data_IF_593677473613
#
_entry.id   IF_593677473613
#
_cell.length_a   1.000
_cell.length_b   1.000
_cell.length_c   1.000
_cell.angle_alpha   90.00
_cell.angle_beta   90.00
_cell.angle_gamma   90.00
#
_symmetry.space_group_name_H-M   'P 1'
#
loop_
_entity.id
_entity.type
_entity.pdbx_description
1 polymer ?
#
# COMPACT_ATOMS: atom_id res chain seq x y z
N UNK A 1 3.59 28.71 -16.85
CA UNK A 1 4.67 28.02 -15.87
C UNK A 1 4.33 26.71 -15.98
N UNK A 2 5.31 25.87 -16.24
CA UNK A 2 5.08 24.18 -15.79
C UNK A 2 4.35 23.97 -14.67
N UNK A 3 3.39 22.80 -15.56
CA UNK A 3 2.95 22.63 -13.36
C UNK A 3 3.51 21.68 -13.14
N UNK A 4 3.39 21.57 -11.52
CA UNK A 4 4.39 20.61 -10.58
C UNK A 4 3.50 20.17 -9.67
N UNK A 5 3.69 19.18 -8.86
CA UNK A 5 3.34 18.95 -7.96
C UNK A 5 4.09 18.46 -6.83
N UNK A 6 4.08 18.91 -5.80
CA UNK A 6 5.12 18.48 -4.73
C UNK A 6 4.53 18.12 -3.31
N UNK A 7 5.73 17.01 -2.96
CA UNK A 7 5.27 16.30 -1.68
C UNK A 7 6.21 16.97 -0.66
N UNK A 8 5.77 17.65 0.43
CA UNK A 8 6.53 18.29 1.24
C UNK A 8 6.93 16.81 2.50
N UNK A 9 7.58 17.44 3.50
CA UNK A 9 8.23 16.29 4.81
C UNK A 9 6.61 16.21 5.45
N UNK A 10 6.55 15.10 5.59
CA UNK A 10 5.14 14.28 6.59
C UNK A 10 5.89 14.52 7.56
N UNK A 11 4.55 14.40 8.56
CA UNK A 11 5.02 14.41 10.09
C UNK A 11 3.75 13.77 10.70
N UNK A 12 4.43 12.67 11.95
CA UNK A 12 3.74 12.02 12.89
C UNK A 12 3.82 12.41 14.34
N UNK A 13 2.59 12.82 14.93
CA UNK A 13 2.27 13.07 16.59
C UNK A 13 1.95 11.72 17.01
N UNK A 14 2.81 11.01 17.74
CA UNK A 14 2.67 9.69 18.69
C UNK A 14 1.35 10.27 19.67
N UNK A 15 1.54 11.71 20.26
CA UNK A 15 0.68 11.72 21.16
C UNK A 15 -0.90 11.72 21.01
N UNK A 16 -1.01 12.45 19.42
CA UNK A 16 -2.10 12.16 18.84
C UNK A 16 -2.10 10.92 18.13
N UNK A 17 -1.46 10.06 17.54
CA UNK A 17 -1.91 8.91 16.88
C UNK A 17 -1.64 9.34 15.96
N UNK A 18 -1.53 10.62 14.94
CA UNK A 18 -1.77 10.90 13.71
C UNK A 18 -0.28 11.26 12.94
N UNK A 19 -0.47 10.66 11.79
CA UNK A 19 0.19 10.96 10.93
C UNK A 19 -0.43 12.22 9.69
N UNK A 20 0.20 13.27 9.05
CA UNK A 20 -0.03 14.24 8.07
C UNK A 20 0.87 14.32 7.30
N UNK A 21 0.17 14.52 6.11
CA UNK A 21 1.24 14.59 4.94
C UNK A 21 1.03 15.66 3.75
N UNK A 22 1.59 16.19 3.46
CA UNK A 22 1.25 18.22 2.54
C UNK A 22 1.69 18.13 1.51
N UNK A 23 0.66 18.72 0.62
CA UNK A 23 0.98 18.48 -0.99
C UNK A 23 0.90 19.95 -1.26
N UNK A 24 1.20 20.02 -2.34
CA UNK A 24 1.32 21.20 -3.54
C UNK A 24 1.06 20.74 -4.84
N UNK A 25 -0.50 21.59 -5.24
CA UNK A 25 -0.05 21.40 -6.34
C UNK A 25 -0.39 22.61 -7.58
N UNK A 26 1.32 23.42 -7.83
CA UNK A 26 0.55 24.56 -8.34
C UNK A 26 0.59 25.52 -6.98
N UNK A 27 -0.44 26.52 -7.13
CA UNK A 27 -1.28 26.86 -5.95
C UNK A 27 -1.86 26.87 -5.13
N UNK A 28 -2.03 25.31 -5.18
CA UNK A 28 -2.94 24.57 -3.92
C UNK A 28 -2.21 23.67 -3.69
N UNK A 29 -2.97 23.88 -1.67
CA UNK A 29 -2.52 23.05 -1.01
C UNK A 29 -3.28 22.33 -0.42
N UNK A 30 -2.96 21.03 0.66
CA UNK A 30 -3.69 19.94 0.91
C UNK A 30 -3.39 19.27 1.90
N UNK A 31 -3.59 18.91 3.02
CA UNK A 31 -3.38 18.10 4.11
C UNK A 31 -4.54 16.57 4.06
N UNK A 32 -3.51 15.59 3.98
CA UNK A 32 -4.04 14.50 3.98
C UNK A 32 -4.13 13.82 5.80
N UNK A 33 -4.59 13.46 6.29
CA UNK A 33 -4.44 12.73 7.47
C UNK A 33 -4.48 11.20 7.80
N UNK A 34 -3.94 10.61 8.38
CA UNK A 34 -4.42 8.82 9.06
C UNK A 34 -3.66 9.25 10.18
N UNK A 35 -5.07 8.55 11.02
CA UNK A 35 -5.45 8.36 12.78
C UNK A 35 -5.25 7.04 12.88
N UNK A 36 -4.45 6.56 13.32
CA UNK A 36 -3.99 5.37 14.04
C UNK A 36 -4.42 4.76 15.12
N UNK A 37 -5.08 3.91 16.00
CA UNK A 37 -5.21 3.40 17.22
C UNK A 37 -3.74 4.11 18.47
N UNK A 38 -4.81 4.02 19.54
CA UNK A 38 -3.84 4.46 21.11
C UNK A 38 -2.85 4.14 21.12
N UNK A 39 -1.75 4.79 21.90
CA UNK A 39 -0.80 3.92 22.23
C UNK A 39 0.45 3.04 20.81
N UNK A 40 1.20 3.87 19.73
CA UNK A 40 2.13 3.21 19.31
C UNK A 40 3.09 3.05 20.56
N UNK A 41 3.77 2.54 19.40
CA UNK A 41 5.50 2.21 20.57
C UNK A 41 5.96 3.59 19.95
N UNK A 42 6.60 4.20 20.68
CA UNK A 42 7.31 5.44 20.56
C UNK A 42 9.14 4.96 20.06
N UNK A 43 9.58 4.07 20.12
CA UNK A 43 10.77 3.81 20.01
C UNK A 43 10.67 3.38 18.54
N UNK A 44 9.36 2.58 18.35
CA UNK A 44 9.33 2.25 16.64
C UNK A 44 9.34 3.72 15.77
N UNK A 45 8.27 4.90 16.88
CA UNK A 45 8.08 5.82 15.92
C UNK A 45 9.28 6.38 15.78
N UNK A 46 9.98 6.92 16.43
CA UNK A 46 11.30 7.10 16.12
C UNK A 46 12.71 6.89 15.82
N UNK A 47 12.30 5.50 15.10
CA UNK A 47 13.30 5.20 14.34
C UNK A 47 13.32 5.58 13.24
N UNK A 48 14.53 5.25 12.08
CA UNK A 48 14.81 5.58 11.05
C UNK A 48 14.16 4.74 9.95
N UNK A 49 13.80 3.35 9.93
CA UNK A 49 12.78 2.42 9.43
C UNK A 49 11.46 3.36 9.52
N UNK A 50 10.67 3.98 10.73
CA UNK A 50 9.48 4.32 10.86
C UNK A 50 9.37 5.87 9.60
N UNK A 51 10.76 6.93 9.99
CA UNK A 51 10.72 7.64 9.25
C UNK A 51 10.50 7.67 8.09
N UNK A 52 11.62 6.45 7.37
CA UNK A 52 11.60 6.36 5.64
C UNK A 52 9.88 5.62 5.14
N UNK A 53 9.32 5.09 6.05
CA UNK A 53 8.08 4.39 5.36
C UNK A 53 7.06 5.82 5.47
N UNK A 54 7.29 6.72 6.17
CA UNK A 54 6.50 7.63 6.33
C UNK A 54 6.77 8.62 5.36
N UNK A 55 8.05 8.93 4.90
CA UNK A 55 8.14 8.96 3.39
C UNK A 55 7.57 8.57 2.57
N UNK A 56 8.30 7.40 2.53
CA UNK A 56 7.57 6.55 1.39
C UNK A 56 6.19 6.51 0.87
N UNK A 57 5.13 6.27 2.38
CA UNK A 57 4.04 6.60 2.62
C UNK A 57 3.08 7.77 1.72
N UNK A 58 4.05 9.40 1.70
CA UNK A 58 3.59 10.59 1.61
C UNK A 58 3.66 10.74 -0.67
N UNK A 59 4.84 9.74 -0.53
CA UNK A 59 4.63 9.49 -1.84
C UNK A 59 3.34 8.55 -2.46
N UNK A 60 3.49 7.43 -2.03
CA UNK A 60 2.30 6.70 -2.43
C UNK A 60 0.98 7.80 -2.44
N UNK A 61 0.73 8.05 -1.23
CA UNK A 61 -0.70 8.89 -1.00
C UNK A 61 -1.13 9.75 -1.85
N UNK A 62 0.05 10.59 -2.35
CA UNK A 62 0.08 11.88 -2.81
C UNK A 62 -0.47 11.35 -4.47
N UNK A 63 -0.58 10.30 -4.77
CA UNK A 63 -1.31 9.81 -6.37
C UNK A 63 -2.76 10.52 -5.90
N UNK A 64 -3.56 10.67 -4.93
CA UNK A 64 -4.67 11.22 -4.81
C UNK A 64 -5.17 12.90 -4.80
N UNK A 65 -3.77 12.99 -4.91
CA UNK A 65 -4.12 15.05 -4.98
C UNK A 65 -3.43 15.31 -6.22
N UNK A 66 -2.24 14.68 -7.04
CA UNK A 66 -1.20 14.88 -8.20
C UNK A 66 -2.43 14.72 -9.10
N UNK A 67 -3.41 13.57 -8.95
CA UNK A 67 -4.51 13.49 -10.13
C UNK A 67 -5.08 14.46 -10.86
N UNK A 68 -5.66 15.65 -9.76
CA UNK A 68 -6.43 16.84 -10.01
C UNK A 68 -5.55 17.56 -11.19
N UNK A 69 -4.65 17.55 -11.49
CA UNK A 69 -4.06 17.92 -12.90
C UNK A 69 -3.45 17.28 -13.58
N UNK A 70 -2.67 15.83 -13.28
CA UNK A 70 -1.44 14.73 -13.41
C UNK A 70 -0.54 15.72 -13.97
N UNK A 71 0.50 16.75 -13.37
CA UNK A 71 1.75 17.26 -13.91
C UNK A 71 2.47 16.56 -14.71
N UNK A 72 3.54 16.60 -15.10
CA UNK A 72 5.01 16.00 -15.40
C UNK A 72 6.22 16.04 -13.95
N UNK A 73 6.52 17.06 -13.69
CA UNK A 73 7.31 17.23 -12.48
C UNK A 73 6.48 17.09 -11.35
N UNK A 74 7.43 16.44 -10.67
CA UNK A 74 6.84 16.03 -9.44
C UNK A 74 8.17 16.09 -8.17
N UNK A 75 8.18 16.63 -6.83
CA UNK A 75 9.31 17.16 -6.48
C UNK A 75 9.21 16.66 -5.06
N UNK A 76 9.90 16.05 -4.27
CA UNK A 76 9.94 15.66 -3.00
C UNK A 76 11.35 16.55 -2.13
N UNK A 77 11.52 17.83 -2.08
CA UNK A 77 12.87 17.89 -1.52
C UNK A 77 12.90 17.49 -0.18
N UNK A 78 12.67 16.92 0.43
CA UNK A 78 12.65 16.51 1.65
C UNK A 78 12.25 15.42 2.04
N UNK A 79 12.48 14.71 1.29
CA UNK A 79 12.37 13.01 0.92
C UNK A 79 13.55 12.30 0.18
N UNK A 80 14.59 11.38 0.53
CA UNK A 80 15.52 11.54 0.15
C UNK A 80 14.89 10.08 0.15
N UNK A 81 15.39 9.39 -1.66
CA UNK A 81 15.15 8.69 -1.92
C UNK A 81 16.53 7.65 -2.72
N UNK A 82 16.64 6.03 -2.69
CA UNK A 82 17.47 5.38 -3.23
C UNK A 82 16.88 5.59 -4.50
N UNK A 83 18.21 4.66 -5.24
CA UNK A 83 17.44 4.42 -6.74
C UNK A 83 16.65 3.81 -7.07
N UNK A 84 16.55 1.98 -5.94
CA UNK A 84 15.01 1.71 -6.52
C UNK A 84 14.04 2.25 -5.52
N UNK A 85 13.93 3.09 -4.86
CA UNK A 85 12.88 4.16 -4.21
C UNK A 85 12.02 4.87 -5.28
N UNK A 86 13.05 5.68 -5.91
CA UNK A 86 12.60 6.54 -6.66
C UNK A 86 12.10 5.72 -7.90
N UNK A 87 12.63 4.27 -8.85
CA UNK A 87 11.95 3.13 -9.35
C UNK A 87 10.66 3.15 -9.04
N UNK A 88 10.36 2.52 -7.46
CA UNK A 88 9.03 1.92 -7.44
C UNK A 88 8.53 3.24 -7.07
N UNK A 89 8.57 4.66 -6.93
CA UNK A 89 7.84 5.76 -6.50
C UNK A 89 7.85 6.09 -8.22
N UNK A 90 7.97 5.81 -9.23
CA UNK A 90 7.55 6.27 -10.87
C UNK A 90 6.68 5.16 -10.86
N UNK A 91 6.73 4.03 -10.69
CA UNK A 91 5.76 2.99 -10.94
C UNK A 91 4.61 3.22 -10.70
N UNK A 92 4.50 3.50 -8.96
CA UNK A 92 3.19 4.11 -8.82
C UNK A 92 2.84 4.64 -9.61
N UNK A 93 3.41 5.94 -9.53
CA UNK A 93 2.44 7.44 -10.74
C UNK A 93 2.46 6.75 -12.37
N UNK A 94 2.90 5.83 -12.84
CA UNK A 94 3.18 5.42 -14.05
C UNK A 94 1.66 4.74 -14.24
N UNK A 95 2.54 3.10 -13.87
CA UNK A 95 1.75 1.75 -13.77
C UNK A 95 0.90 2.26 -12.94
N UNK A 96 0.88 2.52 -11.78
CA UNK A 96 -0.63 2.81 -10.50
C UNK A 96 -1.59 3.70 -11.23
N UNK A 97 -1.35 4.38 -11.76
CA UNK A 97 -2.47 5.24 -12.41
C UNK A 97 -2.90 5.37 -14.25
N UNK A 98 -2.25 3.83 -14.61
CA UNK A 98 -2.39 3.84 -15.95
C UNK A 98 -3.92 3.92 -16.66
N UNK A 99 -4.89 3.66 -15.23
CA UNK A 99 -6.46 3.43 -16.29
C UNK A 99 -6.81 4.99 -16.01
N UNK A 100 -6.33 5.85 -14.80
CA UNK A 100 -6.52 7.34 -14.52
C UNK A 100 -6.00 7.96 -16.04
N UNK A 101 -4.71 7.56 -16.23
CA UNK A 101 -4.29 8.25 -17.38
C UNK A 101 -5.14 7.97 -18.66
N UNK A 102 -5.64 6.71 -19.04
CA UNK A 102 -6.49 6.56 -20.32
C UNK A 102 -7.61 6.95 -20.38
N UNK A 103 -8.24 7.29 -19.42
CA UNK A 103 -10.14 7.74 -18.76
C UNK A 103 -9.94 9.13 -19.27
N UNK A 104 -9.09 9.24 -18.86
CA UNK A 104 -8.48 11.14 -18.96
C UNK A 104 -7.89 11.27 -20.35
N UNK A 105 -7.32 10.70 -20.77
CA UNK A 105 -7.09 10.67 -22.27
C UNK A 105 -5.11 11.63 -22.20
N UNK A 106 -5.04 11.34 -21.31
CA UNK A 106 -3.31 11.65 -20.30
C UNK A 106 -1.53 10.62 -20.67
N UNK A 107 -1.31 11.14 -22.20
CA UNK A 107 0.10 10.17 -22.48
C UNK A 107 1.11 10.98 -21.36
N UNK A 108 1.15 10.38 -20.36
CA UNK A 108 1.71 10.07 -19.36
C UNK A 108 3.62 9.19 -18.95
N UNK A 109 3.23 8.80 -19.95
CA UNK A 109 4.02 7.40 -19.82
C UNK A 109 5.78 7.35 -20.15
N UNK A 110 6.75 7.33 -19.71
CA UNK A 110 8.30 7.81 -19.51
C UNK A 110 8.21 8.91 -19.73
N UNK A 111 7.23 9.78 -19.37
CA UNK A 111 7.45 11.77 -19.39
C UNK A 111 7.45 12.46 -17.68
N UNK A 112 7.63 11.68 -16.53
CA UNK A 112 7.11 11.57 -15.34
C UNK A 112 8.72 12.09 -14.83
N UNK A 113 9.19 12.94 -14.42
CA UNK A 113 10.67 13.62 -13.40
C UNK A 113 10.05 13.45 -11.96
N UNK A 114 10.45 12.84 -11.59
CA UNK A 114 10.65 12.69 -9.56
C UNK A 114 12.03 13.44 -9.34
N UNK A 115 12.31 14.51 -8.78
CA UNK A 115 12.85 15.65 -7.95
C UNK A 115 12.87 15.56 -6.78
N UNK A 116 14.37 14.86 -5.95
CA UNK A 116 14.37 14.10 -4.93
C UNK A 116 15.57 14.11 -4.30
N UNK A 117 16.28 14.88 -3.08
CA UNK A 117 17.65 14.43 -2.78
C UNK A 117 17.55 12.49 -2.74
N UNK A 118 19.15 12.32 -3.30
CA UNK A 118 19.47 11.15 -2.92
C UNK A 118 20.18 10.44 -1.64
N UNK A 119 19.07 9.18 -1.21
CA UNK A 119 19.47 8.25 -0.25
C UNK A 119 20.90 7.05 -0.68
N UNK A 120 21.52 8.03 0.06
CA UNK A 120 23.00 6.50 -0.04
C UNK A 120 22.80 5.18 0.44
N UNK A 121 21.77 5.01 1.50
CA UNK A 121 21.83 3.90 2.30
C UNK A 121 20.53 3.12 1.47
N UNK A 122 20.71 2.10 0.66
CA UNK A 122 20.26 1.59 0.28
C UNK A 122 19.34 1.10 0.96
N UNK A 123 19.33 -0.13 2.25
CA UNK A 123 18.87 -0.68 3.21
C UNK A 123 19.28 -0.31 4.58
N UNK A 124 17.94 0.27 5.33
CA UNK A 124 18.49 0.72 6.48
C UNK A 124 18.48 -0.04 7.29
N UNK A 125 19.13 -0.23 8.52
CA UNK A 125 19.50 -1.41 9.39
C UNK A 125 18.15 -2.01 10.37
N UNK A 126 18.30 -3.08 10.50
CA UNK A 126 17.37 -4.11 10.72
C UNK A 126 16.46 -3.46 12.01
N UNK A 127 15.50 -3.39 12.05
CA UNK A 127 14.33 -3.29 13.63
C UNK A 127 14.06 -4.29 14.02
N UNK A 128 13.87 -4.78 15.36
CA UNK A 128 13.26 -6.30 15.87
C UNK A 128 11.80 -5.57 15.63
N UNK A 129 10.91 -6.68 15.25
CA UNK A 129 9.60 -7.06 15.03
C UNK A 129 9.01 -8.04 16.15
N UNK A 130 8.03 -8.12 16.89
CA UNK A 130 7.64 -9.27 17.33
C UNK A 130 6.45 -9.99 15.76
N UNK A 131 7.19 -11.47 16.02
CA UNK A 131 6.06 -12.27 15.00
C UNK A 131 4.78 -12.62 15.23
N UNK A 132 4.62 -11.08 13.99
CA UNK A 132 2.80 -11.26 14.39
C UNK A 132 2.14 -10.48 12.69
N UNK A 133 1.55 -11.18 12.72
CA UNK A 133 0.91 -11.04 11.48
C UNK A 133 -0.29 -10.07 11.00
N UNK A 134 -0.34 -9.12 10.27
CA UNK A 134 -1.37 -7.91 10.13
C UNK A 134 -1.86 -8.62 8.94
N UNK A 135 -3.32 -9.07 8.56
CA UNK A 135 -4.11 -9.66 7.45
C UNK A 135 -5.19 -8.50 7.19
N UNK A 136 -4.85 -7.47 5.98
CA UNK A 136 -5.27 -6.83 5.94
C UNK A 136 -7.11 -7.48 5.46
N UNK A 137 -8.25 -6.68 5.98
CA UNK A 137 -9.27 -7.61 4.86
C UNK A 137 -10.42 -6.28 4.05
N UNK A 138 -10.32 -6.53 3.15
CA UNK A 138 -11.81 -6.25 2.18
C UNK A 138 -12.95 -6.67 1.97
N UNK A 139 -13.49 -6.47 1.69
CA UNK A 139 -14.84 -6.66 1.53
C UNK A 139 -15.44 -7.68 0.60
N UNK A 140 -14.61 -8.20 -0.44
CA UNK A 140 -14.60 -9.15 -1.23
C UNK A 140 -14.44 -10.50 -0.64
N UNK A 141 -14.62 -11.82 -1.39
CA UNK A 141 -14.64 -13.28 -0.65
C UNK A 141 -13.35 -14.01 -0.15
N UNK A 142 -12.13 -13.23 -0.92
CA UNK A 142 -10.82 -13.57 -1.27
C UNK A 142 -9.76 -13.57 0.37
N UNK A 143 -10.58 -12.27 1.47
CA UNK A 143 -9.84 -12.17 2.67
C UNK A 143 -10.32 -12.87 3.80
N UNK A 144 -11.06 -13.61 3.15
CA UNK A 144 -12.42 -14.90 3.96
C UNK A 144 -11.65 -15.89 3.83
N UNK A 145 -10.92 -16.18 2.44
CA UNK A 145 -10.25 -17.87 2.47
C UNK A 145 -8.98 -17.62 3.18
N UNK A 146 -8.43 -16.52 2.77
CA UNK A 146 -7.03 -16.22 3.83
C UNK A 146 -7.31 -16.67 5.48
N UNK A 147 -8.10 -15.85 5.98
CA UNK A 147 -8.79 -16.01 7.33
C UNK A 147 -9.43 -17.91 7.15
N UNK A 148 -9.58 -17.84 6.22
CA UNK A 148 -9.90 -19.45 6.91
C UNK A 148 -8.84 -20.65 6.96
N UNK A 149 -7.92 -19.97 5.84
CA UNK A 149 -6.54 -20.56 6.30
C UNK A 149 -5.54 -20.42 7.08
N UNK A 150 -5.54 -19.31 7.78
CA UNK A 150 -5.03 -18.86 8.98
C UNK A 150 -5.11 -19.65 9.94
N UNK A 151 -6.33 -19.63 10.33
CA UNK A 151 -7.32 -20.25 11.27
C UNK A 151 -6.89 -21.68 11.36
N UNK A 152 -7.18 -22.31 10.22
CA UNK A 152 -6.93 -23.62 10.18
C UNK A 152 -5.68 -24.76 10.31
N UNK A 153 -4.67 -23.37 10.47
CA UNK A 153 -3.06 -23.81 10.18
C UNK A 153 -2.35 -22.90 11.50
N UNK A 154 -3.57 -22.44 12.50
CA UNK A 154 -3.23 -22.11 13.99
C UNK A 154 -2.26 -20.96 14.02
N UNK A 155 -1.82 -20.36 12.64
CA UNK A 155 -1.16 -18.69 12.55
C UNK A 155 -2.17 -18.01 12.96
N UNK A 156 -1.92 -17.12 14.03
CA UNK A 156 -2.21 -15.89 14.51
C UNK A 156 -2.37 -15.15 13.62
N UNK A 157 -3.21 -13.82 13.65
CA UNK A 157 -3.40 -12.89 12.83
C UNK A 157 -4.65 -11.91 13.71
N UNK A 158 -4.10 -10.70 13.08
CA UNK A 158 -4.76 -9.05 13.36
C UNK A 158 -5.45 -9.08 12.42
N UNK A 159 -6.90 -9.03 12.21
CA UNK A 159 -7.19 -7.88 10.90
C UNK A 159 -6.77 -6.51 10.73
N UNK A 160 -7.07 -6.35 9.70
CA UNK A 160 -6.60 -5.09 9.78
C UNK A 160 -7.37 -3.85 8.42
N UNK A 161 -7.93 -2.68 8.59
CA UNK A 161 -8.61 -1.84 7.76
C UNK A 161 -8.44 -1.04 7.66
N UNK A 162 -8.41 -0.29 6.40
CA UNK A 162 -8.67 1.48 6.64
C UNK A 162 -9.87 1.80 5.99
N UNK A 163 -10.57 2.99 6.61
CA UNK A 163 -11.81 3.34 6.42
C UNK A 163 -12.62 1.82 6.78
N UNK A 164 -12.87 1.39 7.19
CA UNK A 164 -13.94 0.30 7.56
C UNK A 164 -15.02 0.35 6.86
N UNK A 165 -15.93 -0.20 6.19
CA UNK A 165 -17.38 0.00 5.85
C UNK A 165 -17.97 -1.10 5.55
N UNK A 166 -19.35 -1.18 5.46
CA UNK A 166 -20.15 -2.60 4.97
C UNK A 166 -19.60 -3.80 5.29
N UNK A 167 -19.42 -4.53 3.85
CA UNK A 167 -18.80 -5.87 4.31
C UNK A 167 -17.42 -6.20 5.20
N UNK A 168 -16.66 -5.36 5.29
CA UNK A 168 -15.43 -4.99 6.12
C UNK A 168 -15.93 -5.54 7.42
N UNK A 169 -16.80 -4.53 8.02
CA UNK A 169 -17.25 -4.33 9.21
C UNK A 169 -17.97 -5.87 9.54
N UNK A 170 -18.64 -6.12 8.82
CA UNK A 170 -19.36 -7.54 9.02
C UNK A 170 -18.18 -8.94 9.04
N UNK A 171 -17.21 -9.22 8.30
CA UNK A 171 -15.97 -9.83 7.98
C UNK A 171 -15.54 -9.54 9.70
N UNK A 172 -15.09 -9.02 9.84
CA UNK A 172 -14.08 -8.26 11.03
C UNK A 172 -15.40 -8.85 12.47
N UNK A 173 -16.40 -8.76 12.53
CA UNK A 173 -17.14 -9.06 13.36
C UNK A 173 -17.44 -10.90 13.43
N UNK A 174 -17.66 -11.41 11.97
CA UNK A 174 -17.11 -12.80 12.15
C UNK A 174 -16.30 -13.55 12.33
N UNK A 175 -15.39 -12.90 12.24
CA UNK A 175 -13.69 -13.48 12.63
C UNK A 175 -13.25 -13.56 13.89
N UNK A 176 -14.13 -12.71 14.64
CA UNK A 176 -14.44 -12.11 15.73
C UNK A 176 -12.55 -11.85 16.81
N UNK A 177 -11.75 -11.12 16.01
CA UNK A 177 -10.28 -10.94 16.74
C UNK A 177 -10.48 -9.89 16.19
N UNK A 178 -10.07 -8.76 17.64
CA UNK A 178 -9.60 -7.66 17.92
C UNK A 178 -9.00 -7.00 16.54
N UNK A 179 -9.34 -5.98 15.75
CA UNK A 179 -8.84 -5.27 14.41
C UNK A 179 -7.74 -4.41 14.69
N UNK A 180 -7.12 -3.74 14.19
CA UNK A 180 -6.63 -2.21 13.53
C UNK A 180 -6.98 -1.90 13.06
N UNK A 181 -7.66 -0.46 13.12
CA UNK A 181 -8.42 0.36 12.18
C UNK A 181 -7.68 1.33 12.25
N UNK A 182 -7.61 2.23 10.47
CA UNK A 182 -6.59 3.23 10.58
C UNK A 182 -7.94 4.25 9.83
N UNK A 183 -8.15 5.29 10.19
CA UNK A 183 -8.75 6.09 9.70
C UNK A 183 -7.99 6.76 8.61
N UNK A 184 -8.36 7.10 7.15
CA UNK A 184 -7.40 8.01 6.62
C UNK A 184 -8.53 8.96 5.98
N UNK A 185 -8.10 10.78 6.19
CA UNK A 185 -8.83 11.28 5.86
C UNK A 185 -7.97 12.41 4.69
N UNK A 186 -9.36 12.30 3.78
CA UNK A 186 -8.63 13.28 2.62
C UNK A 186 -9.10 14.89 3.16
N UNK A 187 -8.14 15.68 2.02
CA UNK A 187 -8.92 16.87 2.53
C UNK A 187 -9.73 17.02 1.83
N UNK A 188 -10.76 17.93 2.40
CA UNK A 188 -12.24 17.71 2.12
C UNK A 188 -12.37 18.84 0.69
N UNK A 189 -10.72 19.93 0.37
CA UNK A 189 -10.95 20.52 -1.15
C UNK A 189 -10.35 19.76 -2.22
N UNK A 190 -9.58 18.91 -2.22
CA UNK A 190 -9.16 17.92 -3.22
C UNK A 190 -10.53 17.61 -3.85
N UNK A 191 -11.30 16.92 -2.48
CA UNK A 191 -13.02 16.40 -2.94
C UNK A 191 -13.55 17.18 -3.83
N UNK A 192 -13.78 18.36 -3.13
CA UNK A 192 -14.36 19.78 -3.48
C UNK A 192 -13.97 19.97 -5.53
N UNK A 193 -12.19 20.20 -5.49
CA UNK A 193 -12.06 20.06 -6.89
C UNK A 193 -12.08 19.56 -7.85
N UNK A 194 -12.47 17.78 -7.32
CA UNK A 194 -12.40 16.67 -8.24
C UNK A 194 -13.46 16.59 -8.75
N UNK A 195 -15.04 17.25 -8.41
CA UNK A 195 -15.92 17.82 -9.08
C UNK A 195 -15.87 19.17 -10.03
N UNK A 196 -14.98 19.96 -9.74
CA UNK A 196 -15.08 21.22 -10.97
C UNK A 196 -14.51 20.88 -12.13
N UNK A 197 -14.87 21.71 -13.27
CA UNK A 197 -14.57 21.54 -14.87
C UNK A 197 -12.86 22.08 -14.38
N UNK A 198 -12.39 21.33 -14.93
CA UNK A 198 -10.78 21.81 -15.24
C UNK A 198 -9.87 20.86 -14.31
N UNK A 199 -10.56 19.87 -13.58
CA UNK A 199 -9.67 18.60 -13.03
C UNK A 199 -10.54 17.79 -13.47
N UNK A 200 -9.26 16.63 -12.88
CA UNK A 200 -9.47 14.98 -13.57
C UNK A 200 -9.87 14.41 -12.65
N UNK A 201 -10.82 13.72 -12.64
CA UNK A 201 -10.79 12.36 -11.81
C UNK A 201 -10.49 10.75 -12.61
N UNK A 202 -10.43 10.21 -11.48
CA UNK A 202 -10.45 8.44 -12.21
C UNK A 202 -9.79 7.79 -10.43
N UNK A 203 -9.85 6.08 -11.27
CA UNK A 203 -9.17 5.27 -10.03
C UNK A 203 -7.80 5.64 -9.39
N UNK A 204 -7.16 5.35 -8.22
CA UNK A 204 -6.16 5.39 -7.77
C UNK A 204 -5.20 3.52 -7.26
N UNK A 205 -4.11 3.59 -7.08
CA UNK A 205 -4.11 1.90 -6.62
C UNK A 205 -4.25 2.33 -5.54
N UNK A 206 -5.50 1.57 -4.80
CA UNK A 206 -6.02 1.17 -3.32
C UNK A 206 -5.26 0.45 -2.84
N UNK A 207 -4.61 -0.53 -3.24
CA UNK A 207 -4.21 -1.86 -2.55
C UNK A 207 -2.70 -0.95 -2.30
N UNK A 208 -1.90 -0.61 -3.08
CA UNK A 208 -0.58 0.53 -2.83
C UNK A 208 -0.56 1.17 -1.71
N UNK A 209 -1.67 2.37 -1.61
CA UNK A 209 -2.33 3.02 -0.25
C UNK A 209 -2.16 2.52 0.88
N UNK A 210 -2.87 1.41 0.97
CA UNK A 210 -3.43 0.30 1.94
C UNK A 210 -2.41 -0.35 2.56
N UNK A 211 -1.34 -1.06 1.95
CA UNK A 211 -0.24 -1.74 1.78
C UNK A 211 0.71 -0.51 2.54
N UNK A 212 1.37 1.12 2.35
CA UNK A 212 1.94 1.73 3.15
C UNK A 212 1.15 1.94 4.22
N UNK A 213 -0.36 2.54 4.12
CA UNK A 213 -0.67 2.43 5.70
C UNK A 213 -0.45 1.31 6.50
N UNK A 214 -0.86 -0.12 6.06
CA UNK A 214 -0.31 -1.22 6.82
C UNK A 214 0.78 -1.34 7.27
N UNK A 215 2.26 -0.94 6.43
CA UNK A 215 3.47 -0.91 6.99
C UNK A 215 3.68 0.56 8.06
N UNK A 216 3.24 1.20 7.85
CA UNK A 216 3.41 2.67 9.43
C UNK A 216 2.60 1.50 10.45
N UNK A 217 1.54 1.04 10.54
CA UNK A 217 0.80 0.06 11.16
C UNK A 217 1.57 -0.78 11.84
N UNK A 218 2.07 -1.64 11.45
CA UNK A 218 3.08 -2.89 11.39
C UNK A 218 4.65 -2.54 12.00
N UNK A 219 4.81 -0.99 12.12
CA UNK A 219 6.17 -0.81 12.72
C UNK A 219 5.49 0.11 14.26
N UNK A 220 4.45 0.55 14.33
CA UNK A 220 3.79 1.43 15.44
C UNK A 220 3.33 0.55 16.61
N UNK A 221 2.61 -0.92 15.81
CA UNK A 221 2.13 -1.81 16.90
C UNK A 221 2.42 -3.19 16.73
N UNK A 222 4.17 -3.32 16.49
CA UNK A 222 4.74 -4.44 16.05
C UNK A 222 4.18 -5.60 15.12
N UNK A 223 4.12 -5.80 14.33
CA UNK A 223 3.98 -7.09 13.46
C UNK A 223 4.96 -6.84 12.46
N UNK A 224 5.60 -7.95 12.19
CA UNK A 224 6.59 -8.60 11.27
C UNK A 224 6.17 -8.43 9.96
N UNK A 225 4.89 -9.14 9.84
CA UNK A 225 4.62 -9.57 8.42
C UNK A 225 3.48 -9.01 8.02
N UNK A 226 3.01 -8.35 6.88
CA UNK A 226 1.86 -8.35 6.28
C UNK A 226 1.17 -8.86 5.47
N UNK A 227 0.44 -9.45 5.05
CA UNK A 227 -0.47 -10.82 4.31
C UNK A 227 -1.33 -10.81 3.95
N UNK A 228 -1.11 -10.37 2.30
CA UNK A 228 -2.67 -9.97 1.82
C UNK A 228 -3.29 -11.62 0.95
N UNK A 229 -4.36 -10.89 0.47
CA UNK A 229 -5.20 -11.94 -0.18
C UNK A 229 -5.92 -11.68 -1.68
N UNK A 230 -4.62 -11.42 -2.21
CA UNK A 230 -4.48 -11.12 -3.71
C UNK A 230 -4.22 -12.44 -4.66
N UNK A 231 -5.41 -13.23 -5.49
CA UNK A 231 -4.91 -14.06 -6.14
C UNK A 231 -3.97 -13.71 -7.54
N UNK A 232 -3.92 -15.16 -8.42
CA UNK A 232 -2.93 -14.91 -9.13
C UNK A 232 -3.17 -14.33 -10.32
N UNK A 233 -5.03 -14.43 -10.64
CA UNK A 233 -5.77 -13.70 -11.53
C UNK A 233 -5.94 -12.29 -11.65
N UNK A 234 -4.86 -11.25 -10.52
CA UNK A 234 -5.44 -10.15 -10.40
C UNK A 234 -4.41 -9.64 -11.07
N UNK A 235 -3.68 -10.55 -12.50
CA UNK A 235 -2.94 -9.81 -12.94
C UNK A 235 -3.00 -9.43 -14.57
N UNK A 236 -4.20 -9.33 -15.34
CA UNK A 236 -5.40 -9.35 -16.52
C UNK A 236 -5.03 -7.66 -16.99
N UNK A 237 -4.41 -6.73 -17.55
CA UNK A 237 -4.59 -5.71 -18.21
C UNK A 237 -5.40 -5.84 -19.53
N UNK A 238 -6.49 -4.58 -19.55
CA UNK A 238 -7.77 -4.59 -20.07
C UNK A 238 -7.54 -4.07 -21.12
N UNK A 239 -7.02 -3.08 -21.48
CA UNK A 239 -7.05 -1.98 -22.73
C UNK A 239 -5.50 -1.45 -22.73
N UNK A 240 -4.74 -1.26 -24.02
CA UNK A 240 -3.58 -0.86 -24.02
C UNK A 240 -3.62 0.96 -24.47
N UNK A 241 -3.31 1.85 -23.73
CA UNK A 241 -2.91 3.59 -24.06
C UNK A 241 -1.94 3.84 -23.89
N UNK A 242 -1.10 4.68 -24.55
CA UNK A 242 0.19 5.45 -24.59
C UNK A 242 1.30 4.43 -24.81
N UNK A 243 1.19 3.08 -25.70
CA UNK A 243 2.17 2.47 -25.73
C UNK A 243 1.85 1.05 -24.96
N UNK A 244 1.62 1.01 -24.22
CA UNK A 244 1.64 0.25 -22.67
C UNK A 244 0.10 -0.33 -22.09
N UNK A 245 -0.09 -1.85 -21.70
CA UNK A 245 -0.76 -2.49 -21.29
C UNK A 245 -1.70 -1.31 -20.16
N UNK A 246 -2.85 -0.99 -19.46
CA UNK A 246 -3.29 -0.36 -18.85
C UNK A 246 -4.51 -1.34 -18.04
N UNK A 247 -3.94 -1.84 -16.43
CA UNK A 247 -4.54 -2.44 -15.67
C UNK A 247 -5.18 -2.30 -14.92
N UNK A 248 -6.65 -2.08 -14.07
CA UNK A 248 -7.48 -1.81 -13.52
C UNK A 248 -6.62 -2.19 -11.96
N UNK A 249 -6.65 -3.35 -12.10
CA UNK A 249 -6.03 -4.06 -10.73
C UNK A 249 -4.26 -4.10 -10.83
N UNK A 250 -3.51 -3.00 -11.29
CA UNK A 250 -2.48 -3.02 -11.43
C UNK A 250 -1.54 -3.21 -9.59
N UNK A 251 -1.76 -2.60 -8.92
CA UNK A 251 -1.34 -2.73 -7.63
C UNK A 251 -1.38 -4.08 -7.22
N UNK A 252 -2.65 -5.05 -7.36
CA UNK A 252 -2.20 -5.93 -7.25
C UNK A 252 -1.93 -7.43 -8.09
N UNK A 253 -1.13 -6.92 -8.63
CA UNK A 253 0.04 -7.83 -9.66
C UNK A 253 0.93 -8.23 -8.57
N UNK A 254 1.75 -9.59 -9.44
CA UNK A 254 2.69 -10.19 -8.74
C UNK A 254 4.14 -9.26 -8.64
N UNK A 255 4.09 -8.74 -9.88
CA UNK A 255 5.05 -7.43 -10.36
C UNK A 255 5.35 -6.70 -9.31
N UNK A 256 3.66 -5.98 -8.53
CA UNK A 256 3.65 -4.77 -8.13
C UNK A 256 4.51 -5.64 -6.55
N UNK A 257 3.33 -7.07 -6.38
CA UNK A 257 4.01 -7.47 -4.93
C UNK A 257 5.32 -7.23 -4.60
N UNK A 258 6.07 -7.72 -5.17
CA UNK A 258 7.25 -8.15 -5.17
C UNK A 258 8.49 -6.63 -5.14
N UNK A 259 7.80 -5.85 -5.94
CA UNK A 259 8.43 -4.18 -5.62
C UNK A 259 8.23 -3.43 -4.60
N UNK A 260 6.68 -3.82 -3.83
CA UNK A 260 6.65 -2.91 -2.62
C UNK A 260 7.77 -3.90 -1.61
N UNK A 261 7.16 -5.19 -1.94
CA UNK A 261 8.28 -6.03 -0.69
C UNK A 261 8.96 -5.72 -0.48
N UNK A 262 9.80 -5.86 -1.66
CA UNK A 262 11.44 -5.52 -1.61
C UNK A 262 11.73 -3.69 -0.61
N UNK A 263 10.87 -2.96 -1.41
CA UNK A 263 11.00 -1.58 -0.46
C UNK A 263 10.52 -1.58 0.82
N UNK A 264 10.08 -2.17 0.97
CA UNK A 264 9.18 -2.73 2.80
C UNK A 264 10.04 -3.60 3.46
N UNK A 265 10.89 -3.95 2.46
CA UNK A 265 12.37 -4.97 3.48
C UNK A 265 13.56 -4.54 3.35
N UNK A 266 13.86 -3.39 2.22
CA UNK A 266 15.23 -2.24 2.41
C UNK A 266 14.27 -1.29 3.46
N UNK A 267 13.40 -0.86 3.32
CA UNK A 267 13.11 0.27 4.84
C UNK A 267 13.25 -0.02 6.08
N UNK A 268 13.36 -1.71 6.41
CA UNK A 268 13.15 -2.21 7.65
C UNK A 268 14.13 -2.69 8.09
N UNK A 269 15.78 -2.63 7.23
CA UNK A 269 16.69 -4.09 7.01
C UNK A 269 15.96 -5.38 6.93
N UNK A 270 14.65 -5.80 6.56
CA UNK A 270 14.30 -7.00 6.43
C UNK A 270 13.50 -7.40 7.56
N UNK A 271 12.80 -6.83 8.72
CA UNK A 271 12.04 -6.99 9.21
C UNK A 271 10.53 -6.95 9.29
N UNK A 272 10.40 -5.95 8.31
CA UNK A 272 9.13 -6.38 7.64
C UNK A 272 8.50 -7.32 6.46
N UNK A 273 7.96 -8.51 6.37
CA UNK A 273 7.52 -9.39 5.40
C UNK A 273 6.44 -8.62 4.82
N UNK A 274 6.46 -8.87 3.37
CA UNK A 274 4.95 -8.52 2.81
C UNK A 274 5.00 -9.69 1.18
N UNK A 275 3.55 -10.38 1.63
CA UNK A 275 3.12 -11.15 0.46
C UNK A 275 1.62 -11.83 0.64
N UNK A 276 0.98 -12.11 -0.81
CA UNK A 276 -0.01 -12.91 -0.87
C UNK A 276 -0.22 -13.79 -0.82
N UNK A 277 -0.89 -14.43 0.69
CA UNK A 277 -1.34 -15.81 0.99
C UNK A 277 -2.10 -16.66 -0.30
N UNK A 278 -2.92 -15.99 -1.19
CA UNK A 278 -3.40 -16.96 -2.17
C UNK A 278 -2.33 -16.87 -3.65
N UNK A 279 -1.77 -16.63 -3.81
CA UNK A 279 -0.78 -16.69 -4.62
C UNK A 279 -0.94 -18.10 -5.56
N UNK A 280 -0.20 -19.30 -4.03
CA UNK A 280 0.21 -20.38 -4.74
C UNK A 280 -1.36 -20.82 -5.26
N UNK A 281 -2.33 -21.11 -4.44
CA UNK A 281 -3.91 -21.37 -4.55
C UNK A 281 -4.61 -21.46 -6.28
N UNK A 282 -4.70 -22.32 -7.21
CA UNK A 282 -5.41 -22.41 -8.20
C UNK A 282 -6.93 -21.86 -7.62
N UNK A 283 -7.66 -21.10 -7.14
CA UNK A 283 -9.44 -21.54 -7.42
C UNK A 283 -9.75 -22.64 -8.93
N UNK A 284 -10.46 -23.69 -8.05
CA UNK A 284 -11.23 -24.64 -8.74
C UNK A 284 -12.76 -23.86 -8.61
N UNK A 285 -13.20 -23.77 -9.63
CA UNK A 285 -14.70 -22.65 -9.30
C UNK A 285 -15.54 -24.35 -8.70
N UNK A 286 -16.58 -23.69 -7.56
CA UNK A 286 -17.49 -24.52 -7.02
C UNK A 286 -17.81 -24.85 -5.74
N UNK A 287 -18.64 -23.99 -5.13
CA UNK A 287 -18.89 -24.04 -3.88
C UNK A 287 -19.11 -26.14 -2.96
N UNK A 288 -18.39 -26.70 -2.78
CA UNK A 288 -18.47 -27.84 -1.29
C UNK A 288 -16.55 -28.17 -1.18
N UNK A 289 -16.28 -27.36 -0.46
CA UNK A 289 -15.33 -28.03 0.60
C UNK A 289 -15.29 -29.46 1.45
N UNK A 290 -14.59 -30.34 0.49
CA UNK A 290 -15.02 -31.90 1.34
C UNK A 290 -13.54 -32.42 1.81
N UNK A 291 -13.20 -32.71 2.81
CA UNK A 291 -12.15 -32.27 3.63
C UNK A 291 -11.07 -34.18 3.48
N UNK A 292 -10.75 -34.15 2.26
CA UNK A 292 -9.62 -35.00 1.60
C UNK A 292 -8.42 -33.83 0.65
N UNK A 293 -8.14 -33.38 0.95
CA UNK A 293 -6.68 -33.16 0.77
C UNK A 293 -5.82 -32.66 1.40
N UNK A 294 -5.04 -33.46 2.24
CA UNK A 294 -4.20 -33.07 3.52
C UNK A 294 -2.29 -33.56 2.35
N UNK A 295 -2.18 -33.16 1.21
CA UNK A 295 -1.49 -32.82 0.60
C UNK A 295 -0.72 -31.46 -0.45
N UNK A 296 -1.55 -30.86 0.16
CA UNK A 296 -1.19 -29.14 -0.26
C UNK A 296 -0.97 -28.43 0.96
N UNK A 297 -0.75 -29.35 2.16
CA UNK A 297 -0.38 -28.27 3.46
C UNK A 297 1.51 -28.57 3.56
N UNK A 298 1.91 -29.24 3.04
CA UNK A 298 3.17 -29.91 2.80
C UNK A 298 4.45 -28.37 1.97
N UNK A 299 3.71 -27.60 1.17
CA UNK A 299 4.21 -26.73 0.66
C UNK A 299 4.06 -25.62 1.55
N UNK A 300 3.00 -25.43 2.42
CA UNK A 300 3.69 -24.10 3.28
C UNK A 300 4.66 -24.33 4.09
N UNK A 301 4.93 -25.61 4.99
CA UNK A 301 6.02 -25.73 5.44
C UNK A 301 7.31 -25.39 4.81
N UNK A 302 7.75 -25.95 3.28
CA UNK A 302 8.54 -25.80 2.48
C UNK A 302 9.21 -24.14 2.37
N UNK A 303 8.18 -23.04 1.97
CA UNK A 303 7.85 -21.82 1.65
C UNK A 303 8.73 -21.03 3.22
N UNK A 304 8.51 -21.64 4.37
CA UNK A 304 8.92 -20.97 5.85
C UNK A 304 10.63 -21.57 5.71
N UNK A 305 10.92 -22.33 4.90
CA UNK A 305 12.00 -23.17 4.94
C UNK A 305 13.15 -22.68 4.10
N UNK A 306 12.94 -21.75 2.83
CA UNK A 306 13.52 -21.33 2.27
C UNK A 306 14.05 -19.58 2.25
N UNK A 307 14.06 -19.45 3.36
CA UNK A 307 14.13 -17.77 3.75
C UNK A 307 14.70 -17.60 5.36
N UNK A 308 15.52 -18.97 5.69
CA UNK A 308 16.48 -18.82 6.37
C UNK A 308 18.02 -18.49 5.72
#
# INVERSE_FOLDING_TARGET
MTEFFRIERPYFDPAASEARFFYSLNDLSFTEVLTFPTGPDLAASESASFEKLLGLTALVLGVSYFKLRAPLSIEAPEIPLTEAERAFVIDVYENGLGEFYARNELARFGKLTLSAPDDATPRKEAISLPERTLLPIGGGKDSLVSVDLLTHTGVPFTPFAVNPKGPILSSVEAIGTEPVYVTRTLDPEMIRLGKEPGFYNGHVPSTAINSMIASLCALLFGYDQIVLSNERSASEGNVVFDGRETNHQYSKSLGFELLIGDTLSNATGGALKYFSLLRPIRKRASPRFSPRSASSIASFQAATAISG
#
